data_IF_579983075213
#
_entry.id   IF_579983075213
#
_cell.length_a   1.000
_cell.length_b   1.000
_cell.length_c   1.000
_cell.angle_alpha   90.00
_cell.angle_beta   90.00
_cell.angle_gamma   90.00
#
_symmetry.space_group_name_H-M   'P 1'
#
loop_
_entity.id
_entity.type
_entity.pdbx_description
1 polymer ?
#
# COMPACT_ATOMS: atom_id res chain seq x y z
N UNK A 1 13.86 -1.97 2.68
CA UNK A 1 13.43 -3.12 3.02
C UNK A 1 14.27 -4.23 2.13
N UNK A 2 15.05 -5.36 3.00
CA UNK A 2 15.77 -6.25 2.42
C UNK A 2 15.43 -7.63 2.11
N UNK A 3 16.27 -8.19 0.97
CA UNK A 3 15.72 -9.55 0.44
C UNK A 3 16.11 -10.61 0.23
N UNK A 4 15.98 -11.16 0.21
CA UNK A 4 17.31 -12.58 0.05
C UNK A 4 17.22 -13.28 -1.54
N UNK A 5 17.93 -14.00 -1.45
CA UNK A 5 18.19 -14.76 -3.15
C UNK A 5 17.00 -15.01 -3.89
N UNK A 6 16.28 -15.63 -3.45
CA UNK A 6 15.01 -15.75 -3.80
C UNK A 6 13.88 -14.91 -4.11
N UNK A 7 14.18 -13.35 -3.44
CA UNK A 7 13.15 -12.61 -3.44
C UNK A 7 11.87 -12.19 -2.48
N UNK A 8 12.16 -13.04 -1.47
CA UNK A 8 11.42 -12.99 -0.55
C UNK A 8 11.74 -12.02 0.50
N UNK A 9 10.96 -11.00 1.01
CA UNK A 9 11.30 -9.88 2.07
C UNK A 9 11.94 -10.23 3.59
N UNK A 10 13.34 -10.26 4.01
CA UNK A 10 13.74 -10.89 5.33
C UNK A 10 13.38 -9.59 6.11
N UNK A 11 13.41 -8.48 5.94
CA UNK A 11 13.48 -7.11 7.01
C UNK A 11 13.31 -6.10 6.17
N UNK A 12 13.01 -5.04 7.30
CA UNK A 12 13.38 -3.66 6.82
C UNK A 12 14.50 -2.87 8.08
N UNK A 13 14.83 -2.04 7.62
CA UNK A 13 16.06 -1.67 8.25
C UNK A 13 15.75 0.19 8.35
N UNK A 14 15.62 0.85 9.65
CA UNK A 14 15.05 2.24 10.04
C UNK A 14 16.15 2.63 10.16
N UNK A 15 16.65 3.91 9.67
CA UNK A 15 17.85 4.98 10.17
C UNK A 15 17.57 5.95 11.11
N UNK A 16 18.76 6.11 11.93
CA UNK A 16 18.58 6.65 13.08
C UNK A 16 18.59 8.34 12.92
N UNK A 17 18.98 8.73 11.57
CA UNK A 17 18.91 9.94 11.39
C UNK A 17 18.38 10.17 9.80
N UNK A 18 17.73 11.44 9.46
CA UNK A 18 17.27 11.54 8.23
C UNK A 18 18.32 12.36 7.20
N UNK A 19 17.78 12.37 6.02
CA UNK A 19 18.27 13.30 5.07
C UNK A 19 18.57 14.41 5.79
N UNK A 20 19.61 15.40 5.22
CA UNK A 20 19.67 16.69 5.51
C UNK A 20 19.08 17.55 4.35
N UNK A 21 19.57 16.72 3.60
CA UNK A 21 18.74 17.33 2.11
C UNK A 21 17.62 16.75 1.18
N UNK A 22 16.94 16.76 1.30
CA UNK A 22 15.94 16.19 -0.27
C UNK A 22 16.17 17.28 -1.62
N UNK A 23 16.67 16.78 -2.58
CA UNK A 23 16.82 16.99 -3.95
C UNK A 23 15.14 16.36 -5.05
N UNK A 24 14.99 16.50 -5.60
CA UNK A 24 14.07 16.34 -6.78
C UNK A 24 13.97 16.87 -7.55
N UNK A 25 14.29 15.76 -9.46
CA UNK A 25 14.39 16.70 -10.11
C UNK A 25 13.58 15.91 -10.76
N UNK A 26 12.08 17.10 -11.00
CA UNK A 26 10.92 16.40 -11.66
C UNK A 26 11.05 15.69 -13.07
N UNK A 27 11.56 16.71 -13.74
CA UNK A 27 12.36 15.93 -15.61
C UNK A 27 12.31 14.66 -15.32
N UNK A 28 13.65 14.59 -14.59
CA UNK A 28 14.32 13.32 -14.50
C UNK A 28 12.96 11.88 -14.30
N UNK A 29 12.34 12.15 -13.04
CA UNK A 29 10.86 11.16 -13.02
C UNK A 29 9.89 11.14 -14.16
N UNK A 30 9.75 12.36 -14.70
CA UNK A 30 8.95 11.94 -15.51
C UNK A 30 9.31 11.53 -17.06
N UNK A 31 10.38 11.24 -17.34
CA UNK A 31 11.09 10.40 -18.24
C UNK A 31 10.86 8.78 -17.22
N UNK A 32 10.99 8.94 -16.22
CA UNK A 32 10.41 7.15 -15.83
C UNK A 32 9.59 6.32 -16.39
N UNK A 33 9.54 4.79 -16.38
CA UNK A 33 8.29 3.89 -16.51
C UNK A 33 7.26 4.42 -15.44
N UNK A 34 6.14 4.71 -16.67
CA UNK A 34 4.70 5.31 -15.76
C UNK A 34 4.53 4.34 -14.70
N UNK A 35 4.84 3.24 -14.76
CA UNK A 35 4.28 1.80 -13.64
C UNK A 35 5.04 2.08 -12.42
N UNK A 36 5.82 2.88 -12.84
CA UNK A 36 7.16 2.85 -11.33
C UNK A 36 6.11 4.13 -10.38
N UNK A 37 5.68 4.93 -11.28
CA UNK A 37 4.75 6.54 -10.39
C UNK A 37 3.80 5.35 -9.82
N UNK A 38 2.93 4.93 -10.83
CA UNK A 38 1.76 4.11 -10.21
C UNK A 38 1.88 3.32 -9.21
N UNK A 39 3.14 2.22 -8.89
CA UNK A 39 3.19 1.35 -7.74
C UNK A 39 3.44 2.70 -7.07
N UNK A 40 4.46 3.67 -6.57
CA UNK A 40 4.84 4.49 -5.61
C UNK A 40 3.10 5.30 -5.28
N UNK A 41 2.26 5.45 -5.90
CA UNK A 41 1.29 6.04 -5.38
C UNK A 41 0.25 4.72 -4.70
N UNK A 42 0.82 3.43 -5.32
CA UNK A 42 -0.30 2.72 -4.45
C UNK A 42 0.59 2.30 -2.66
N UNK A 43 1.82 2.56 -2.95
CA UNK A 43 2.58 2.18 -1.64
C UNK A 43 2.14 3.23 -0.57
N UNK A 44 2.43 4.84 -1.30
CA UNK A 44 2.14 5.89 -0.33
C UNK A 44 0.76 6.10 -0.23
N UNK A 45 -0.13 5.75 -0.97
CA UNK A 45 -2.02 5.37 -0.25
C UNK A 45 -2.05 4.40 1.10
N UNK A 46 -0.99 3.57 1.30
CA UNK A 46 -0.88 2.58 2.24
C UNK A 46 -0.78 3.05 3.23
N UNK A 47 -0.30 4.63 3.59
CA UNK A 47 0.41 5.39 4.40
C UNK A 47 -0.83 5.90 4.91
N UNK A 48 -2.20 6.44 4.44
CA UNK A 48 -3.50 6.47 5.13
C UNK A 48 -3.98 5.55 6.42
N UNK A 49 -4.31 4.44 5.60
CA UNK A 49 -4.97 3.34 5.83
C UNK A 49 -4.43 2.55 7.02
N UNK A 50 -2.91 2.19 7.04
CA UNK A 50 -1.99 1.76 8.03
C UNK A 50 -2.17 2.52 8.97
N UNK A 51 -1.63 3.91 8.95
CA UNK A 51 -1.44 4.92 10.42
C UNK A 51 -2.66 5.26 10.83
N UNK A 52 -3.97 5.09 9.71
CA UNK A 52 -5.61 6.16 10.31
C UNK A 52 -6.10 4.56 11.49
N UNK A 53 -5.95 3.53 11.15
CA UNK A 53 -5.90 2.31 11.92
C UNK A 53 -5.57 2.28 13.10
N UNK A 54 -4.49 2.35 13.39
CA UNK A 54 -3.45 2.76 14.31
C UNK A 54 -3.33 3.57 15.13
N UNK A 55 -3.60 4.89 14.74
CA UNK A 55 -3.67 6.12 15.32
C UNK A 55 -4.86 6.31 16.10
N UNK A 56 -6.33 5.68 15.03
CA UNK A 56 -7.24 5.89 15.81
C UNK A 56 -7.50 4.82 16.63
N UNK A 57 -6.87 4.12 17.10
CA UNK A 57 -6.79 3.58 18.34
C UNK A 57 -6.04 3.37 19.21
N UNK A 58 -5.01 4.68 19.50
CA UNK A 58 -4.52 5.10 20.62
C UNK A 58 -4.94 5.60 21.63
N UNK A 59 -5.41 5.54 22.84
CA UNK A 59 -5.85 5.89 23.94
C UNK A 59 -5.36 7.82 23.89
N UNK A 60 -4.05 8.31 23.75
CA UNK A 60 -3.87 9.78 23.69
C UNK A 60 -2.79 9.30 22.09
N UNK A 61 -2.97 10.90 21.80
CA UNK A 61 -1.69 11.04 20.40
C UNK A 61 -1.18 12.54 21.15
N UNK A 62 0.56 12.64 21.28
CA UNK A 62 1.18 13.31 21.05
C UNK A 62 1.10 13.98 19.71
N UNK A 63 1.38 15.31 20.14
CA UNK A 63 1.09 16.17 18.57
C UNK A 63 2.45 15.85 17.65
N UNK A 64 3.56 14.95 17.54
CA UNK A 64 4.39 14.16 16.27
C UNK A 64 3.25 12.93 15.93
N UNK A 65 2.81 12.52 16.68
CA UNK A 65 1.54 11.57 16.01
C UNK A 65 0.35 12.13 14.93
N UNK A 66 0.19 13.09 15.60
CA UNK A 66 -1.07 13.97 14.81
C UNK A 66 -0.72 14.51 13.79
N UNK A 67 0.50 15.07 13.77
CA UNK A 67 1.28 15.70 12.41
C UNK A 67 1.15 14.19 11.65
N UNK A 68 2.25 12.98 11.90
CA UNK A 68 1.94 11.99 11.03
C UNK A 68 0.57 11.83 10.46
N UNK A 69 -0.30 11.66 11.33
CA UNK A 69 -2.44 11.36 10.88
C UNK A 69 -2.26 12.56 9.84
N UNK A 70 -2.49 13.79 9.70
CA UNK A 70 -2.62 14.85 9.30
C UNK A 70 -1.95 14.44 7.83
N UNK A 71 -0.43 13.99 8.13
CA UNK A 71 -0.12 13.66 6.77
C UNK A 71 -0.16 12.54 6.05
N UNK A 72 -0.39 11.52 6.70
CA UNK A 72 -1.36 10.34 6.00
C UNK A 72 -2.45 10.64 5.22
N UNK A 73 -3.46 11.19 5.91
CA UNK A 73 -4.72 12.01 5.48
C UNK A 73 -4.17 12.94 4.05
N UNK A 74 -3.27 13.66 3.98
CA UNK A 74 -2.72 14.57 3.21
C UNK A 74 -2.05 13.52 1.90
N UNK A 75 -1.51 12.48 2.40
CA UNK A 75 -1.24 11.33 1.28
C UNK A 75 -2.59 10.87 -0.03
N UNK A 76 -3.30 10.20 0.91
CA UNK A 76 -4.65 10.02 0.68
C UNK A 76 -5.45 10.84 -0.26
N UNK A 77 -5.57 12.45 0.18
CA UNK A 77 -6.35 13.02 -0.17
C UNK A 77 -5.46 13.85 -2.27
N UNK A 78 -4.64 13.77 -2.03
CA UNK A 78 -3.50 13.96 -2.40
C UNK A 78 -3.67 13.29 -4.12
N UNK A 79 -3.49 12.00 -3.54
CA UNK A 79 -3.03 10.78 -3.81
C UNK A 79 -4.61 10.63 -5.20
N UNK A 80 -5.65 10.57 -4.28
CA UNK A 80 -7.10 10.76 -4.80
C UNK A 80 -7.41 11.91 -6.36
N UNK A 81 -6.98 13.04 -5.43
CA UNK A 81 -6.79 14.37 -6.75
C UNK A 81 -6.28 14.35 -7.56
N UNK A 82 -4.96 14.02 -7.66
CA UNK A 82 -4.23 14.75 -8.83
C UNK A 82 -3.47 13.70 -9.55
N UNK A 83 -3.44 12.33 -9.51
CA UNK A 83 -2.70 11.12 -9.77
C UNK A 83 -3.23 10.82 -11.63
N UNK A 84 -4.31 10.80 -11.97
CA UNK A 84 -4.75 11.04 -13.29
C UNK A 84 -3.94 12.21 -13.96
N UNK A 85 -4.25 13.66 -13.19
CA UNK A 85 -3.18 14.58 -14.07
C UNK A 85 -1.83 14.12 -14.32
N UNK A 86 -1.13 13.41 -13.07
CA UNK A 86 0.48 12.83 -12.83
C UNK A 86 0.08 11.97 -14.02
N UNK A 87 -0.61 10.99 -14.40
CA UNK A 87 -0.26 10.15 -15.30
C UNK A 87 -0.45 10.91 -16.77
N UNK A 88 -1.61 11.92 -17.05
CA UNK A 88 -1.45 12.44 -18.32
C UNK A 88 -0.35 13.59 -18.52
N UNK A 89 0.95 13.78 -17.38
CA UNK A 89 1.60 14.77 -17.56
C UNK A 89 2.80 13.81 -18.36
N UNK A 90 2.85 12.35 -17.77
CA UNK A 90 3.98 11.23 -18.33
C UNK A 90 3.69 11.17 -19.67
N UNK A 91 2.42 10.87 -19.98
CA UNK A 91 1.83 10.21 -21.42
C UNK A 91 1.76 11.62 -22.43
N UNK A 92 2.31 13.03 -21.98
CA UNK A 92 2.65 13.85 -22.53
C UNK A 92 3.68 14.49 -22.87
N UNK A 93 4.49 13.60 -21.83
CA UNK A 93 6.09 14.06 -21.68
C UNK A 93 6.19 15.92 -21.37
N UNK A 94 5.10 16.45 -20.71
CA UNK A 94 5.27 17.59 -20.05
C UNK A 94 4.65 17.83 -18.06
N UNK A 95 5.69 18.49 -18.01
CA UNK A 95 5.80 19.02 -16.41
C UNK A 95 4.17 19.64 -16.02
N UNK A 96 3.54 19.26 -15.19
CA UNK A 96 2.11 19.96 -14.57
C UNK A 96 2.28 19.91 -13.15
N UNK A 97 1.04 20.55 -12.56
CA UNK A 97 1.47 20.36 -11.20
C UNK A 97 0.86 19.17 -10.47
N UNK A 98 -0.66 18.61 -10.87
CA UNK A 98 -0.64 17.25 -10.59
C UNK A 98 0.47 16.43 -10.36
N UNK A 99 1.50 16.41 -11.70
CA UNK A 99 2.46 15.56 -11.38
C UNK A 99 3.51 16.15 -10.65
N UNK A 100 3.71 17.34 -10.10
CA UNK A 100 4.59 17.67 -9.28
C UNK A 100 3.93 17.04 -7.64
N UNK A 101 2.84 17.77 -7.70
CA UNK A 101 1.81 17.12 -6.21
C UNK A 101 2.23 15.87 -6.03
N UNK A 102 2.20 14.88 -7.30
CA UNK A 102 2.18 13.85 -6.50
C UNK A 102 3.67 13.21 -6.51
N UNK A 103 4.71 13.53 -6.85
CA UNK A 103 6.25 13.54 -6.93
C UNK A 103 6.23 13.79 -5.15
N UNK A 104 5.96 14.72 -4.95
CA UNK A 104 6.40 15.63 -3.27
C UNK A 104 5.07 14.57 -2.49
N UNK A 105 3.96 14.08 -2.77
CA UNK A 105 3.41 13.56 -1.93
C UNK A 105 3.95 12.20 -1.51
N UNK A 106 4.79 11.61 -3.17
CA UNK A 106 5.44 10.42 -2.48
C UNK A 106 6.45 10.21 -1.37
N UNK A 107 6.91 11.18 -2.15
CA UNK A 107 8.42 11.37 -1.32
C UNK A 107 8.43 12.61 0.14
N UNK A 108 7.66 13.41 -0.26
CA UNK A 108 8.19 14.35 1.31
C UNK A 108 6.96 14.01 2.17
N UNK A 109 5.61 14.12 1.91
CA UNK A 109 4.96 14.13 2.56
C UNK A 109 4.73 12.22 3.27
N UNK A 110 4.72 11.38 2.34
CA UNK A 110 5.29 10.15 2.63
C UNK A 110 6.12 9.42 3.49
N UNK A 111 7.25 10.38 3.37
CA UNK A 111 8.29 10.60 4.53
C UNK A 111 8.01 10.83 5.62
N UNK A 112 7.38 12.18 6.31
CA UNK A 112 6.89 13.02 6.96
C UNK A 112 5.91 11.43 7.75
N UNK A 113 4.90 11.21 7.11
CA UNK A 113 4.47 9.95 8.18
C UNK A 113 5.28 8.89 9.00
N UNK A 114 5.69 8.45 8.19
CA UNK A 114 6.75 7.60 9.15
C UNK A 114 7.69 8.83 10.23
N UNK A 115 8.00 9.66 9.55
CA UNK A 115 9.37 10.20 10.56
C UNK A 115 8.75 10.94 11.63
N UNK A 116 7.31 11.45 11.75
CA UNK A 116 6.60 11.91 13.21
C UNK A 116 6.06 10.67 13.59
N UNK A 117 5.25 9.97 13.17
CA UNK A 117 4.69 8.68 13.06
C UNK A 117 5.42 7.74 14.03
N UNK A 118 6.43 7.24 13.40
CA UNK A 118 7.29 6.34 13.94
C UNK A 118 6.94 4.98 13.58
N UNK A 119 6.58 4.00 14.34
CA UNK A 119 5.75 2.46 14.21
C UNK A 119 4.64 2.93 13.69
N UNK A 120 3.98 3.53 14.55
CA UNK A 120 2.03 4.22 14.16
C UNK A 120 2.13 4.87 13.10
N UNK A 121 2.98 5.33 12.49
CA UNK A 121 3.14 6.00 10.96
C UNK A 121 3.71 4.96 9.74
N UNK A 122 4.31 3.95 10.21
CA UNK A 122 4.99 3.29 8.80
C UNK A 122 4.06 2.17 7.97
N UNK A 123 3.85 1.11 9.04
CA UNK A 123 3.09 -0.08 8.33
C UNK A 123 2.34 -0.82 9.57
N UNK A 124 0.88 -1.46 9.03
CA UNK A 124 0.17 -2.42 9.43
C UNK A 124 -0.17 -3.58 8.69
N UNK A 125 -1.43 -3.80 8.47
CA UNK A 125 -1.88 -4.84 7.25
C UNK A 125 -1.57 -5.13 5.90
N UNK A 126 -1.53 -3.90 5.59
CA UNK A 126 -1.44 -3.80 4.13
C UNK A 126 -0.16 -4.53 3.87
N UNK A 127 0.96 -3.99 4.37
CA UNK A 127 2.51 -4.10 4.09
C UNK A 127 2.69 -5.38 4.36
N UNK A 128 2.38 -5.96 5.40
CA UNK A 128 2.31 -7.54 6.33
C UNK A 128 1.58 -8.26 4.95
N UNK A 129 0.73 -8.09 4.17
CA UNK A 129 0.16 -8.84 2.99
C UNK A 129 1.25 -9.06 2.24
N UNK A 130 1.83 -7.85 1.71
CA UNK A 130 2.42 -7.09 0.19
C UNK A 130 4.13 -8.68 0.96
N UNK A 131 4.31 -8.25 2.67
CA UNK A 131 5.72 -9.21 2.70
C UNK A 131 5.27 -10.66 2.52
N UNK A 132 4.21 -10.97 3.31
CA UNK A 132 3.40 -12.66 2.67
C UNK A 132 3.56 -12.65 0.93
N UNK A 133 2.99 -12.16 0.39
CA UNK A 133 3.01 -12.07 -0.80
C UNK A 133 4.18 -12.56 -1.63
N UNK A 134 5.83 -11.82 -0.90
CA UNK A 134 6.94 -12.25 -1.56
C UNK A 134 7.66 -13.35 -1.30
N UNK A 135 7.09 -14.09 -0.76
CA UNK A 135 7.47 -15.44 -0.66
C UNK A 135 6.87 -16.49 -2.07
N UNK A 136 5.59 -15.55 -2.68
CA UNK A 136 5.11 -16.97 -3.94
C UNK A 136 5.89 -15.92 -5.35
N UNK A 137 6.55 -17.09 -5.90
CA UNK A 137 7.77 -16.49 -7.05
C UNK A 137 6.70 -16.12 -8.02
N UNK A 138 5.75 -15.99 -8.42
CA UNK A 138 4.78 -15.84 -9.41
C UNK A 138 5.09 -14.29 -9.42
N UNK A 139 4.87 -13.82 -7.73
CA UNK A 139 4.90 -12.02 -7.38
C UNK A 139 5.94 -11.15 -7.85
N UNK A 140 7.14 -11.97 -7.83
CA UNK A 140 8.41 -11.52 -7.91
C UNK A 140 8.33 -10.38 -9.37
N UNK A 141 7.91 -10.67 -10.31
CA UNK A 141 7.38 -9.49 -11.28
C UNK A 141 6.98 -8.07 -11.14
N UNK A 142 5.84 -8.56 -10.21
CA UNK A 142 5.14 -7.33 -9.71
C UNK A 142 5.91 -6.45 -8.75
N UNK A 143 5.81 -4.87 -8.66
CA UNK A 143 6.28 -4.17 -7.90
C UNK A 143 5.86 -3.99 -6.63
N UNK A 144 6.81 -3.50 -5.70
CA UNK A 144 6.40 -3.13 -4.59
C UNK A 144 5.03 -2.56 -4.00
N UNK A 145 5.12 -1.71 -4.76
CA UNK A 145 3.43 -1.11 -4.34
C UNK A 145 2.33 -1.32 -5.16
N UNK A 146 2.36 -2.62 -5.97
CA UNK A 146 1.21 -3.14 -6.38
C UNK A 146 0.63 -4.33 -5.50
N UNK A 147 1.49 -5.15 -4.94
CA UNK A 147 1.28 -5.98 -3.49
C UNK A 147 1.07 -5.07 -2.24
N UNK A 148 1.45 -4.33 -2.08
CA UNK A 148 0.70 -3.11 -1.33
C UNK A 148 -0.67 -2.61 -1.54
N UNK A 149 -0.84 -2.18 -2.54
CA UNK A 149 -1.92 -1.92 -3.05
C UNK A 149 -3.13 -2.98 -3.09
N UNK A 150 -3.06 -4.07 -3.11
CA UNK A 150 -3.72 -4.97 -3.09
C UNK A 150 -3.93 -5.41 -1.39
N UNK A 151 -2.67 -5.27 -0.91
CA UNK A 151 -2.83 -5.22 1.18
C UNK A 151 -3.66 -4.46 0.97
N UNK A 152 -3.96 -2.88 0.65
CA UNK A 152 -4.86 -2.72 1.30
C UNK A 152 -6.55 -2.95 1.09
N UNK A 153 -6.87 -3.21 0.42
CA UNK A 153 -7.73 -4.14 0.27
C UNK A 153 -8.46 -5.10 1.07
N UNK A 154 -7.29 -6.06 0.91
CA UNK A 154 -7.66 -7.22 2.56
C UNK A 154 -7.50 -6.68 3.68
N UNK A 155 -6.64 -5.53 4.03
CA UNK A 155 -6.63 -4.58 5.30
C UNK A 155 -8.05 -4.22 5.41
N UNK A 156 -8.82 -3.60 4.84
CA UNK A 156 -10.08 -3.08 4.31
C UNK A 156 -11.47 -4.10 5.31
N UNK A 157 -10.99 -5.13 4.32
CA UNK A 157 -11.98 -6.26 4.34
C UNK A 157 -12.06 -6.80 6.01
N UNK A 158 -10.89 -6.77 6.21
CA UNK A 158 -10.01 -7.17 8.11
C UNK A 158 -11.39 -6.05 9.01
N UNK A 159 -10.91 -5.28 8.75
CA UNK A 159 -11.64 -3.63 9.30
C UNK A 159 -13.32 -3.58 8.95
N UNK A 160 -13.63 -4.58 7.80
CA UNK A 160 -15.18 -4.56 7.56
C UNK A 160 -15.39 -3.31 6.68
N UNK A 161 -14.51 -2.87 6.39
CA UNK A 161 -14.59 -1.63 5.31
C UNK A 161 -14.95 -1.17 4.12
N UNK A 162 -16.53 -2.24 3.83
CA UNK A 162 -16.52 -2.30 2.27
C UNK A 162 -17.17 -1.25 1.85
N UNK A 163 -17.68 -0.42 2.27
CA UNK A 163 -18.01 1.33 1.85
C UNK A 163 -16.86 2.25 1.02
N UNK A 164 -15.75 1.76 1.85
CA UNK A 164 -14.27 2.63 1.32
C UNK A 164 -13.73 1.86 0.59
N UNK A 165 -13.81 0.17 0.40
CA UNK A 165 -13.34 -0.07 -0.91
C UNK A 165 -13.94 0.03 -2.21
N UNK A 166 -15.37 -0.45 -2.25
CA UNK A 166 -16.28 0.63 -3.42
C UNK A 166 -15.74 2.16 -3.65
N UNK A 167 -15.16 3.16 -3.01
CA UNK A 167 -15.31 4.13 -3.51
C UNK A 167 -13.74 4.14 -3.87
N UNK A 168 -12.83 3.33 -3.50
CA UNK A 168 -11.59 3.31 -4.49
C UNK A 168 -11.61 2.37 -5.28
N UNK A 169 -12.12 1.66 -5.90
CA UNK A 169 -12.30 0.49 -6.85
C UNK A 169 -11.92 1.18 -8.21
N UNK A 170 -13.12 2.71 -8.84
CA UNK A 170 -13.00 3.58 -9.51
C UNK A 170 -11.37 4.16 -9.85
N UNK A 171 -10.52 4.18 -8.95
CA UNK A 171 -9.68 4.78 -8.72
C UNK A 171 -8.27 3.53 -9.22
N UNK A 172 -8.46 2.93 -8.42
CA UNK A 172 -8.27 1.30 -8.60
C UNK A 172 -7.61 0.80 -10.19
N UNK A 173 -8.76 1.11 -10.58
CA UNK A 173 -9.27 1.06 -12.57
C UNK A 173 -8.55 1.37 -13.10
N UNK A 174 -8.66 2.84 -12.53
CA UNK A 174 -7.85 4.00 -13.71
C UNK A 174 -6.49 4.03 -13.91
N UNK A 175 -6.05 3.66 -12.52
CA UNK A 175 -4.58 3.29 -12.52
C UNK A 175 -3.96 2.02 -12.80
N UNK A 176 -4.68 1.09 -12.90
CA UNK A 176 -4.37 -0.29 -13.44
C UNK A 176 -3.97 -1.14 -11.91
N UNK A 177 -4.33 -0.18 -10.82
CA UNK A 177 -3.55 -1.09 -9.28
C UNK A 177 -3.99 -2.47 -9.63
N UNK A 178 -3.68 -3.34 -9.15
CA UNK A 178 -4.65 -4.55 -9.11
C UNK A 178 -5.62 -4.43 -7.32
N UNK A 179 -7.14 -5.49 -7.98
CA UNK A 179 -8.15 -5.07 -7.34
C UNK A 179 -8.31 -6.48 -6.63
N UNK A 180 -7.51 -7.51 -7.51
CA UNK A 180 -7.45 -9.16 -6.58
C UNK A 180 -6.14 -9.90 -7.16
N UNK A 181 -6.22 -11.04 -6.58
CA UNK A 181 -5.39 -11.80 -7.00
C UNK A 181 -5.29 -12.42 -8.59
N UNK A 182 -6.34 -12.50 -9.30
CA UNK A 182 -6.68 -12.22 -10.66
C UNK A 182 -5.68 -11.34 -11.33
N UNK A 183 -6.21 -10.12 -10.77
CA UNK A 183 -5.08 -8.71 -11.59
C UNK A 183 -3.72 -8.93 -11.68
N UNK A 184 -3.32 -9.23 -10.65
CA UNK A 184 -1.70 -10.14 -10.25
C UNK A 184 -1.26 -10.99 -11.15
N UNK A 185 -2.17 -11.84 -11.71
CA UNK A 185 -2.19 -13.63 -12.48
C UNK A 185 -1.96 -14.58 -11.89
N UNK A 186 -2.36 -14.44 -10.69
CA UNK A 186 -2.50 -15.49 -9.40
C UNK A 186 -3.90 -16.26 -9.34
N UNK A 187 -4.63 -16.29 -10.30
CA UNK A 187 -5.86 -16.62 -10.30
C UNK A 187 -6.40 -18.23 -10.01
N UNK A 188 -5.12 -18.73 -10.46
CA UNK A 188 -5.20 -20.54 -10.13
C UNK A 188 -4.19 -20.35 -9.11
N UNK A 189 -3.50 -19.87 -7.47
CA UNK A 189 -2.87 -20.13 -6.81
C UNK A 189 -3.48 -21.16 -5.90
N UNK A 190 -3.03 -22.06 -5.45
CA UNK A 190 -3.59 -23.52 -4.91
C UNK A 190 -3.81 -22.67 -3.44
N UNK A 191 -4.89 -23.34 -2.47
CA UNK A 191 -5.39 -23.11 -1.30
C UNK A 191 -4.30 -22.78 -0.48
N UNK A 192 -3.34 -24.04 -0.60
CA UNK A 192 -2.21 -24.44 0.30
C UNK A 192 -1.33 -23.21 0.33
N UNK A 193 -1.07 -22.78 -0.49
CA UNK A 193 -0.48 -21.37 -0.79
C UNK A 193 -1.18 -20.06 -0.02
N UNK A 194 -2.13 -20.25 -0.24
CA UNK A 194 -2.81 -18.97 0.71
C UNK A 194 -2.89 -18.83 1.87
N UNK A 195 -3.09 -20.00 2.45
CA UNK A 195 -2.46 -20.73 3.65
C UNK A 195 -1.33 -20.50 4.46
N UNK A 196 -0.22 -20.46 3.68
CA UNK A 196 1.17 -20.48 3.74
C UNK A 196 1.46 -18.66 3.89
N UNK A 197 0.81 -17.56 2.79
CA UNK A 197 0.83 -16.29 2.67
C UNK A 197 -0.10 -16.04 4.48
N UNK A 198 -0.98 -16.14 4.29
CA UNK A 198 -1.78 -16.19 5.61
C UNK A 198 -0.87 -16.03 6.50
N UNK A 199 -0.45 -17.07 6.91
CA UNK A 199 0.71 -17.44 8.38
C UNK A 199 1.90 -16.62 8.18
N UNK A 200 2.45 -16.48 6.92
CA UNK A 200 3.34 -15.40 7.12
C UNK A 200 3.56 -13.73 7.69
N UNK A 201 1.81 -13.54 6.87
CA UNK A 201 1.37 -11.75 7.15
C UNK A 201 1.43 -11.97 8.61
N UNK A 202 0.83 -13.00 9.19
CA UNK A 202 0.66 -12.96 11.04
C UNK A 202 1.63 -13.87 11.72
N UNK A 203 2.94 -13.81 11.54
CA UNK A 203 4.31 -14.20 12.08
C UNK A 203 4.44 -12.97 13.44
N UNK A 204 4.65 -13.48 14.17
CA UNK A 204 5.03 -12.16 15.51
C UNK A 204 5.51 -11.13 15.29
N UNK A 205 6.29 -11.03 14.89
CA UNK A 205 7.50 -9.46 14.07
C UNK A 205 6.49 -8.74 13.16
N UNK A 206 5.36 -9.41 12.22
CA UNK A 206 4.27 -8.48 11.49
C UNK A 206 3.62 -7.20 12.06
N UNK A 207 3.72 -6.33 11.48
CA UNK A 207 2.95 -5.11 12.00
C UNK A 207 1.63 -5.27 11.69
N UNK A 208 1.18 -6.12 10.94
CA UNK A 208 -0.47 -6.08 11.30
C UNK A 208 -1.01 -6.41 12.56
N UNK A 209 -0.09 -7.01 13.97
CA UNK A 209 -0.40 -6.96 15.22
C UNK A 209 -1.21 -5.90 15.53
N UNK A 210 -0.16 -4.71 15.03
CA UNK A 210 -0.61 -3.14 15.59
C UNK A 210 -1.95 -2.85 15.47
N UNK A 211 -2.62 -3.62 14.10
CA UNK A 211 -4.13 -3.51 14.22
C UNK A 211 -5.22 -3.42 15.32
N UNK A 212 -5.98 -3.08 15.53
CA UNK A 212 -7.23 -3.47 16.76
C UNK A 212 -7.56 -4.62 16.17
N UNK A 213 -7.53 -5.57 17.67
CA UNK A 213 -8.25 -7.10 17.48
C UNK A 213 -7.16 -7.72 17.47
N UNK A 214 -7.49 -9.53 17.27
CA UNK A 214 -6.99 -10.65 17.53
C UNK A 214 -6.66 -10.88 15.45
N UNK A 215 -5.22 -10.39 15.45
CA UNK A 215 -4.79 -10.85 13.72
C UNK A 215 -4.13 -12.21 13.90
N UNK A 216 -4.95 -13.14 13.23
CA UNK A 216 -4.46 -14.73 13.20
C UNK A 216 -4.17 -14.92 11.86
N UNK A 217 -3.60 -16.05 11.16
CA UNK A 217 -4.04 -16.19 9.86
C UNK A 217 -5.03 -16.70 9.18
N UNK A 218 -6.12 -17.40 10.01
CA UNK A 218 -8.03 -17.73 9.51
C UNK A 218 -8.33 -16.40 9.06
N UNK A 219 -8.19 -15.32 10.01
CA UNK A 219 -8.51 -13.95 9.83
C UNK A 219 -7.98 -13.62 8.65
N UNK A 220 -6.67 -13.39 8.25
CA UNK A 220 -6.50 -13.20 6.90
C UNK A 220 -6.88 -14.09 5.89
N UNK A 221 -6.89 -15.23 5.65
CA UNK A 221 -7.26 -15.46 5.03
C UNK A 221 -8.60 -15.56 4.48
N UNK A 222 -9.67 -15.45 5.18
CA UNK A 222 -10.80 -15.05 5.42
C UNK A 222 -11.37 -14.18 4.71
N UNK A 223 -10.01 -12.71 4.80
CA UNK A 223 -10.03 -11.48 3.86
C UNK A 223 -9.73 -11.93 2.79
N UNK A 224 -8.97 -12.71 2.32
CA UNK A 224 -8.31 -12.60 0.88
C UNK A 224 -9.91 -13.44 0.29
N UNK A 225 -10.11 -14.05 0.90
CA UNK A 225 -11.33 -15.06 -0.21
C UNK A 225 -12.09 -14.49 -0.13
N UNK A 226 -12.51 -13.24 1.13
CA UNK A 226 -14.05 -11.93 0.73
C UNK A 226 -14.03 -11.60 -0.42
N UNK A 227 -12.68 -10.80 -0.33
CA UNK A 227 -11.88 -10.02 -1.63
C UNK A 227 -12.20 -10.76 -3.30
N UNK A 228 -11.37 -12.33 -2.87
CA UNK A 228 -11.89 -12.80 -4.33
C UNK A 228 -13.14 -12.73 -4.68
N UNK A 229 -13.76 -13.44 -3.79
CA UNK A 229 -15.44 -13.47 -4.31
C UNK A 229 -15.68 -12.28 -4.68
N UNK A 230 -15.87 -11.14 -3.67
CA UNK A 230 -16.40 -10.39 -4.47
C UNK A 230 -16.15 -9.96 -6.02
N UNK A 231 -14.75 -9.53 -5.75
CA UNK A 231 -13.89 -9.01 -6.67
C UNK A 231 -14.48 -9.88 -8.32
N UNK A 232 -14.21 -11.51 -7.73
CA UNK A 232 -14.74 -12.33 -9.06
C UNK A 232 -16.19 -11.86 -9.84
N UNK A 233 -17.26 -11.41 -8.27
CA UNK A 233 -18.59 -11.06 -8.74
C UNK A 233 -18.91 -10.36 -9.44
N UNK A 234 -18.16 -9.19 -9.29
CA UNK A 234 -17.78 -7.63 -9.99
C UNK A 234 -17.74 -8.08 -11.45
N UNK A 235 -16.51 -8.66 -12.12
CA UNK A 235 -16.28 -9.06 -13.33
C UNK A 235 -17.19 -9.81 -13.84
N UNK A 236 -17.69 -10.46 -13.27
CA UNK A 236 -18.93 -10.98 -14.17
C UNK A 236 -19.85 -10.43 -14.31
N UNK A 237 -20.40 -9.39 -13.66
CA UNK A 237 -21.67 -8.26 -14.11
C UNK A 237 -20.98 -6.96 -14.84
N UNK A 238 -19.82 -7.30 -15.36
CA UNK A 238 -19.40 -6.01 -16.65
C UNK A 238 -19.58 -6.80 -18.00
#
# INVERSE_FOLDING_TARGET
>A
MMYDEEGAMIRYDVFASSNALLLIDSEMILDSPKELLVAGIGDTLAKWYEADVIINSLPTKSVEIEIAHFAAKMCRDNLLQYSEEALAAMDKQVLNEGFVKIIETNILVGGMVGGFGDDYGRCAGAHSIHDALTMVPETHHLLHGNKVAYGILVQLVIENRWDEIERLLPFYSELGLPMSLYDMGLATLAEETLVAVSKRATEPHETIHMMPGEMTADVVLNAMKQLEDSMAMKRVAK
#
